data_IF_511627352706
#
_entry.id   IF_511627352706
#
_cell.length_a   1.000
_cell.length_b   1.000
_cell.length_c   1.000
_cell.angle_alpha   90.00
_cell.angle_beta   90.00
_cell.angle_gamma   90.00
#
_symmetry.space_group_name_H-M   'P 1'
#
loop_
_entity.id
_entity.type
_entity.pdbx_description
1 polymer ?
#
# COMPACT_ATOMS: atom_id res chain seq x y z
N UNK A 1 -24.86 -20.53 20.70
CA UNK A 1 -25.80 -19.60 20.97
C UNK A 1 -25.02 -17.99 20.46
N UNK A 2 -25.65 -17.37 19.55
CA UNK A 2 -24.64 -16.80 18.96
C UNK A 2 -25.01 -15.54 19.64
N UNK A 3 -24.35 -14.27 20.07
CA UNK A 3 -25.07 -13.05 20.61
C UNK A 3 -24.65 -11.93 19.34
N UNK A 4 -25.42 -11.25 18.60
CA UNK A 4 -24.98 -10.20 17.95
C UNK A 4 -25.29 -9.28 18.45
N UNK A 5 -23.93 -8.43 18.39
CA UNK A 5 -23.88 -7.18 19.40
C UNK A 5 -24.16 -5.88 18.15
N UNK A 6 -24.95 -5.08 17.83
CA UNK A 6 -25.38 -4.11 17.29
C UNK A 6 -25.18 -2.48 18.09
N UNK A 7 -23.89 -1.95 17.52
CA UNK A 7 -23.31 -1.03 18.78
C UNK A 7 -23.96 0.42 17.73
N UNK A 8 -25.35 1.27 17.80
CA UNK A 8 -26.01 2.33 17.30
C UNK A 8 -25.05 3.25 18.18
N UNK A 9 -23.94 4.67 17.63
CA UNK A 9 -23.62 5.46 17.71
C UNK A 9 -23.92 6.34 17.71
N UNK A 10 -24.76 7.42 18.23
CA UNK A 10 -25.32 9.10 18.05
C UNK A 10 -24.40 9.70 18.18
N UNK A 11 -23.36 10.81 17.28
CA UNK A 11 -22.93 11.61 17.20
C UNK A 11 -23.48 13.46 17.07
N UNK A 12 -23.94 13.98 18.32
CA UNK A 12 -24.21 14.86 18.52
C UNK A 12 -23.68 16.18 18.51
N UNK A 13 -23.88 16.71 17.13
CA UNK A 13 -23.02 18.04 16.76
C UNK A 13 -23.00 18.92 17.43
N UNK A 14 -22.24 19.92 18.34
CA UNK A 14 -21.91 21.19 18.87
C UNK A 14 -21.57 22.10 17.65
N UNK A 15 -22.08 23.29 17.28
CA UNK A 15 -21.38 23.98 16.13
C UNK A 15 -20.74 25.21 17.37
N UNK A 16 -19.33 26.02 17.43
CA UNK A 16 -19.50 27.36 17.92
C UNK A 16 -18.77 27.88 16.78
N UNK A 17 -19.20 28.74 15.87
CA UNK A 17 -18.38 29.82 14.71
C UNK A 17 -17.59 30.90 15.55
N UNK A 18 -17.12 31.79 14.90
CA UNK A 18 -16.98 33.38 14.91
C UNK A 18 -15.59 33.28 15.55
N UNK A 19 -14.82 34.54 14.97
CA UNK A 19 -14.88 35.62 14.03
C UNK A 19 -13.15 35.92 13.83
N UNK A 20 -13.35 36.64 12.54
CA UNK A 20 -11.63 37.33 11.96
C UNK A 20 -12.02 38.39 12.31
N UNK A 21 -10.73 38.90 12.41
CA UNK A 21 -10.25 40.56 12.15
C UNK A 21 -9.22 40.58 11.35
N UNK A 22 -9.29 41.30 10.75
CA UNK A 22 -8.48 42.03 9.68
C UNK A 22 -7.84 43.28 9.96
N UNK A 23 -6.51 43.81 10.07
CA UNK A 23 -5.87 44.70 10.00
C UNK A 23 -4.69 45.09 9.03
N UNK A 24 -4.39 46.13 8.00
CA UNK A 24 -3.73 46.31 7.27
C UNK A 24 -2.76 47.46 7.78
N UNK A 25 -1.78 48.10 6.25
CA UNK A 25 -1.17 49.22 6.16
C UNK A 25 0.17 48.66 6.14
N UNK A 26 1.37 49.29 5.64
CA UNK A 26 0.91 49.34 3.97
C UNK A 26 2.60 49.87 2.92
N UNK A 27 2.51 50.20 2.00
CA UNK A 27 3.50 50.98 1.33
C UNK A 27 4.82 50.35 0.52
N UNK A 28 5.35 49.66 -0.65
CA UNK A 28 6.02 50.30 -1.69
C UNK A 28 7.37 50.54 -1.32
N UNK A 29 8.15 49.94 -2.10
CA UNK A 29 9.07 49.98 -3.22
C UNK A 29 9.89 48.87 -4.15
N UNK A 30 9.95 48.63 -5.27
CA UNK A 30 10.74 48.15 -5.96
C UNK A 30 11.69 48.81 -7.39
N UNK A 31 12.60 48.62 -7.92
CA UNK A 31 13.89 48.22 -7.50
C UNK A 31 14.86 49.21 -8.52
N UNK A 32 15.93 48.45 -8.66
CA UNK A 32 16.69 48.67 -10.18
C UNK A 32 17.64 47.17 -10.02
N UNK A 33 17.21 47.08 -11.65
CA UNK A 33 18.13 46.44 -12.65
C UNK A 33 19.31 46.85 -12.90
N UNK A 34 20.47 46.08 -12.94
CA UNK A 34 21.32 45.63 -14.34
C UNK A 34 22.57 44.88 -14.12
N UNK A 35 22.48 43.93 -14.68
CA UNK A 35 24.23 43.00 -15.33
C UNK A 35 25.28 43.99 -15.14
N UNK A 36 26.66 42.71 -14.85
CA UNK A 36 27.50 42.53 -15.76
C UNK A 36 27.79 41.16 -14.96
N UNK A 37 28.70 40.76 -16.43
CA UNK A 37 28.68 39.47 -16.40
C UNK A 37 30.35 39.59 -16.83
N UNK A 38 31.60 38.75 -15.70
CA UNK A 38 32.76 38.37 -16.11
C UNK A 38 33.29 37.02 -15.77
N UNK A 39 33.41 36.45 -16.42
CA UNK A 39 34.41 34.92 -16.29
C UNK A 39 36.21 35.54 -16.04
N UNK A 40 36.85 34.65 -15.14
CA UNK A 40 38.12 34.05 -15.80
C UNK A 40 38.62 33.29 -14.27
N UNK A 41 38.91 32.35 -14.20
CA UNK A 41 39.43 30.97 -14.72
C UNK A 41 40.76 30.64 -13.71
N UNK A 42 40.49 29.26 -13.58
CA UNK A 42 41.37 28.35 -13.17
C UNK A 42 42.28 27.88 -12.58
N UNK A 43 42.64 27.31 -11.53
CA UNK A 43 43.00 26.42 -10.90
C UNK A 43 43.70 26.06 -9.37
N UNK A 44 43.60 25.35 -8.91
CA UNK A 44 43.59 24.04 -9.05
C UNK A 44 44.04 22.90 -7.34
N UNK A 45 43.50 21.86 -7.55
CA UNK A 45 43.76 21.40 -6.50
C UNK A 45 43.86 21.33 -4.98
N UNK A 46 43.15 20.28 -4.08
CA UNK A 46 43.24 18.82 -3.85
C UNK A 46 42.39 18.95 -2.88
N UNK A 47 41.75 17.33 -3.17
CA UNK A 47 40.91 16.51 -1.73
C UNK A 47 39.46 16.21 -1.83
N UNK A 48 38.98 15.75 -3.20
CA UNK A 48 37.88 15.24 -2.75
C UNK A 48 38.03 13.38 -2.70
N UNK A 49 38.07 13.16 -0.97
CA UNK A 49 37.64 11.97 -1.02
C UNK A 49 36.53 11.31 -0.80
N UNK A 50 36.48 11.14 -2.35
CA UNK A 50 35.43 10.07 -2.72
C UNK A 50 34.91 9.13 -1.54
N UNK A 51 33.82 9.39 -0.67
CA UNK A 51 32.42 8.75 -0.01
C UNK A 51 31.84 8.38 -1.07
N UNK A 52 32.46 7.20 -1.56
CA UNK A 52 31.72 5.73 -2.01
C UNK A 52 30.61 5.89 -1.04
N UNK A 53 29.50 5.87 -2.05
CA UNK A 53 27.68 6.09 -1.37
C UNK A 53 28.08 4.64 -2.01
N UNK A 54 27.54 3.64 -0.22
CA UNK A 54 27.32 2.37 -1.15
C UNK A 54 25.96 2.36 -1.97
N UNK A 55 26.43 1.99 -2.88
CA UNK A 55 25.14 1.39 -4.19
C UNK A 55 24.26 0.52 -3.92
N UNK A 56 23.38 0.34 -3.16
CA UNK A 56 22.44 -0.38 -2.58
C UNK A 56 22.14 -1.50 -4.11
N UNK A 57 22.81 -2.51 -4.14
CA UNK A 57 22.11 -3.49 -5.10
C UNK A 57 20.65 -4.11 -4.47
N UNK A 58 20.16 -3.15 -5.09
CA UNK A 58 18.62 -4.03 -4.70
C UNK A 58 17.83 -5.22 -5.31
N UNK A 59 19.04 -5.80 -5.78
CA UNK A 59 18.57 -7.30 -6.24
C UNK A 59 18.85 -8.39 -4.83
N UNK A 60 18.25 -7.99 -3.99
CA UNK A 60 18.25 -8.98 -3.10
C UNK A 60 16.77 -9.99 -3.63
N UNK A 61 17.49 -10.43 -4.44
CA UNK A 61 16.12 -12.03 -5.13
C UNK A 61 15.71 -12.43 -3.09
N UNK A 62 14.88 -12.41 -2.63
CA UNK A 62 14.30 -12.84 -2.00
C UNK A 62 14.02 -14.31 -2.22
N UNK A 63 14.59 -15.21 -1.36
CA UNK A 63 14.32 -16.68 -1.96
C UNK A 63 13.81 -16.84 0.12
N UNK A 64 12.61 -17.12 0.06
CA UNK A 64 12.31 -17.85 1.48
C UNK A 64 12.87 -18.34 2.13
N UNK A 65 13.48 -18.63 3.51
CA UNK A 65 13.80 -19.43 4.14
C UNK A 65 12.75 -19.92 5.32
N UNK A 66 12.28 -21.27 5.18
CA UNK A 66 11.44 -21.61 6.13
C UNK A 66 11.46 -21.70 7.58
N UNK A 67 12.89 -21.48 8.19
CA UNK A 67 13.00 -20.81 9.36
C UNK A 67 12.80 -19.91 9.64
N UNK A 68 12.80 -19.20 8.88
CA UNK A 68 12.09 -17.88 8.89
C UNK A 68 10.57 -17.28 9.18
N UNK A 69 10.07 -17.98 8.73
CA UNK A 69 8.17 -17.92 8.75
C UNK A 69 7.98 -18.63 10.43
N UNK A 70 7.16 -17.47 10.67
CA UNK A 70 6.94 -17.93 11.92
C UNK A 70 5.07 -18.33 11.58
N UNK A 71 4.49 -17.59 10.83
CA UNK A 71 2.84 -17.92 10.54
C UNK A 71 2.47 -17.50 8.85
N UNK A 72 1.74 -19.01 8.46
CA UNK A 72 1.53 -18.47 6.99
C UNK A 72 -0.17 -19.01 7.07
N UNK A 73 -1.03 -17.75 6.65
CA UNK A 73 -2.36 -17.95 6.49
C UNK A 73 -2.65 -17.77 5.05
N UNK A 74 -3.92 -18.93 4.16
CA UNK A 74 -3.77 -18.92 3.17
C UNK A 74 -5.34 -19.08 3.26
N UNK A 75 -6.21 -18.68 2.74
CA UNK A 75 -7.32 -18.93 2.49
C UNK A 75 -8.31 -18.88 1.14
N UNK A 76 -8.60 -20.16 0.81
CA UNK A 76 -8.95 -19.97 -0.58
C UNK A 76 -10.83 -19.90 -0.14
N UNK A 77 -11.36 -19.66 -1.55
CA UNK A 77 -13.05 -19.59 -2.09
C UNK A 77 -13.30 -20.09 -2.88
N UNK A 78 -13.56 -20.90 -3.41
CA UNK A 78 -14.37 -21.13 -4.66
C UNK A 78 -15.84 -20.93 -5.72
N UNK A 79 -15.61 -20.79 -6.56
CA UNK A 79 -17.05 -20.68 -6.83
C UNK A 79 -18.29 -21.31 -6.88
N UNK A 80 -17.74 -22.67 -6.42
CA UNK A 80 -18.87 -23.90 -5.97
C UNK A 80 -19.15 -23.32 -4.20
N UNK A 81 -18.71 -22.58 -3.65
CA UNK A 81 -18.67 -22.45 -2.61
C UNK A 81 -18.19 -23.42 -1.04
N UNK A 82 -16.98 -23.87 -2.24
CA UNK A 82 -15.94 -24.56 -1.34
C UNK A 82 -14.99 -23.55 -0.80
N UNK A 83 -14.17 -23.70 0.73
CA UNK A 83 -14.02 -22.89 1.27
C UNK A 83 -12.45 -23.83 1.84
N UNK A 84 -10.97 -23.74 1.98
CA UNK A 84 -9.88 -23.84 1.89
C UNK A 84 -8.97 -23.29 2.55
N UNK A 85 -9.01 -23.20 4.15
CA UNK A 85 -8.11 -22.73 4.89
C UNK A 85 -6.45 -23.74 5.53
N UNK A 86 -5.45 -22.78 5.34
CA UNK A 86 -4.33 -23.48 5.84
C UNK A 86 -3.82 -22.27 6.68
N UNK A 87 -3.94 -22.42 8.07
CA UNK A 87 -3.41 -21.38 9.02
C UNK A 87 -2.23 -21.81 9.65
N UNK A 88 -0.98 -21.84 9.29
CA UNK A 88 -0.28 -22.83 9.65
C UNK A 88 1.13 -22.19 10.38
N UNK A 89 1.14 -22.30 11.94
CA UNK A 89 2.71 -21.82 12.60
C UNK A 89 3.82 -22.37 12.64
N UNK A 90 4.56 -21.83 12.20
CA UNK A 90 5.91 -22.12 12.14
C UNK A 90 6.72 -22.69 13.10
N UNK A 91 6.10 -22.60 14.42
CA UNK A 91 6.77 -23.53 15.48
C UNK A 91 5.77 -25.06 15.90
N UNK A 92 4.33 -24.95 14.84
CA UNK A 92 3.59 -26.14 15.19
C UNK A 92 3.91 -27.31 13.40
N UNK A 93 4.27 -26.27 12.98
CA UNK A 93 3.78 -26.48 11.48
C UNK A 93 4.63 -26.57 10.33
N UNK A 94 6.38 -25.99 11.10
CA UNK A 94 7.52 -26.30 10.08
C UNK A 94 7.80 -27.06 8.76
N UNK A 95 7.19 -28.04 9.26
CA UNK A 95 7.59 -29.22 7.91
C UNK A 95 6.06 -28.84 6.65
N UNK A 96 5.39 -28.43 6.99
CA UNK A 96 3.80 -28.28 6.40
C UNK A 96 4.86 -26.82 5.54
N UNK A 97 5.02 -25.83 6.44
CA UNK A 97 5.80 -24.38 5.70
C UNK A 97 6.92 -24.57 4.61
N UNK A 98 7.53 -25.41 5.13
CA UNK A 98 8.48 -25.92 4.45
C UNK A 98 8.43 -26.67 2.85
N UNK A 99 7.39 -27.59 3.12
CA UNK A 99 6.79 -28.26 1.95
C UNK A 99 6.19 -27.16 1.11
N UNK A 100 4.98 -26.36 1.52
CA UNK A 100 4.59 -25.41 0.48
C UNK A 100 5.49 -24.62 0.12
N UNK A 101 6.48 -23.84 0.86
CA UNK A 101 7.35 -22.83 0.30
C UNK A 101 8.49 -23.52 -0.52
N UNK A 102 8.57 -24.41 -0.42
CA UNK A 102 9.76 -25.49 -1.54
C UNK A 102 9.28 -25.76 -2.78
N UNK A 103 7.42 -25.53 -2.71
CA UNK A 103 7.08 -25.18 -4.32
C UNK A 103 6.64 -23.64 -5.09
N UNK A 104 5.79 -23.31 -3.88
CA UNK A 104 5.42 -21.50 -3.59
C UNK A 104 6.56 -21.15 -3.53
N UNK A 105 7.14 -20.42 -4.61
CA UNK A 105 7.97 -18.94 -4.33
C UNK A 105 7.36 -17.63 -4.01
N UNK A 106 7.22 -17.44 -2.45
CA UNK A 106 6.75 -16.18 -2.80
C UNK A 106 7.82 -14.99 -2.75
N UNK A 107 7.56 -13.94 -3.45
CA UNK A 107 8.47 -13.11 -3.67
C UNK A 107 7.63 -11.49 -3.41
N UNK A 108 8.61 -11.07 -3.02
CA UNK A 108 7.60 -8.86 -2.90
C UNK A 108 7.98 -8.74 -4.53
N UNK A 109 8.87 -8.98 -5.47
CA UNK A 109 9.51 -8.48 -6.68
C UNK A 109 8.57 -9.01 -7.87
N UNK A 110 7.75 -10.49 -7.25
CA UNK A 110 7.19 -11.48 -8.40
C UNK A 110 5.84 -10.63 -8.57
N UNK A 111 5.30 -10.83 -9.85
CA UNK A 111 4.02 -10.66 -10.25
C UNK A 111 2.93 -11.22 -9.46
N UNK A 112 2.00 -10.66 -8.55
CA UNK A 112 0.89 -11.36 -7.97
C UNK A 112 0.06 -12.37 -8.33
N UNK A 113 0.11 -12.30 -9.58
CA UNK A 113 -1.10 -13.55 -10.89
C UNK A 113 -0.46 -14.29 -10.57
N UNK A 114 1.38 -14.09 -10.69
CA UNK A 114 2.46 -15.43 -10.58
C UNK A 114 2.04 -16.35 -9.08
N UNK A 115 2.13 -15.82 -8.31
CA UNK A 115 2.15 -16.55 -7.03
C UNK A 115 0.57 -16.82 -6.54
N UNK A 116 -0.76 -15.99 -7.31
CA UNK A 116 -1.75 -17.00 -7.65
C UNK A 116 -1.43 -18.16 -8.02
N UNK A 117 -0.91 -18.03 -9.31
CA UNK A 117 -0.99 -19.23 -10.26
C UNK A 117 0.55 -20.58 -9.36
N UNK A 118 0.70 -20.43 -9.28
CA UNK A 118 1.88 -21.21 -8.06
C UNK A 118 0.96 -21.69 -6.97
N UNK A 119 0.22 -20.97 -5.98
CA UNK A 119 -0.31 -21.35 -5.01
C UNK A 119 -1.25 -22.62 -5.48
N UNK A 120 -2.00 -21.78 -6.67
CA UNK A 120 -3.22 -22.84 -7.47
C UNK A 120 -2.82 -24.14 -7.84
N UNK A 121 -2.04 -23.97 -8.72
CA UNK A 121 -1.33 -25.16 -9.36
C UNK A 121 -0.46 -25.94 -8.22
N UNK A 122 -0.08 -25.78 -7.13
CA UNK A 122 0.12 -26.40 -5.78
C UNK A 122 -1.06 -27.50 -5.22
N UNK A 123 -2.23 -26.74 -5.10
CA UNK A 123 -3.32 -27.57 -4.43
C UNK A 123 -4.03 -27.96 -5.86
N UNK A 124 -3.93 -28.30 -7.02
CA UNK A 124 -4.31 -28.51 -8.28
C UNK A 124 -5.76 -28.40 -7.98
N UNK A 125 -5.61 -26.44 -7.72
CA UNK A 125 -6.75 -26.04 -8.06
C UNK A 125 -7.32 -25.35 -9.38
N UNK A 126 -8.14 -25.18 -10.34
CA UNK A 126 -8.22 -24.60 -11.38
C UNK A 126 -8.53 -23.36 -11.26
N UNK A 127 -7.67 -22.50 -12.19
CA UNK A 127 -7.57 -20.92 -11.60
C UNK A 127 -9.31 -20.33 -11.83
N UNK A 128 -9.60 -21.25 -13.11
CA UNK A 128 -11.71 -20.56 -13.42
C UNK A 128 -12.23 -20.76 -12.00
N UNK A 129 -12.25 -21.96 -11.40
CA UNK A 129 -13.02 -22.54 -10.09
C UNK A 129 -12.85 -21.49 -8.90
N UNK A 130 -11.93 -20.54 -9.22
CA UNK A 130 -11.50 -19.52 -8.09
C UNK A 130 -12.21 -18.26 -7.75
N UNK A 131 -12.67 -18.46 -6.94
CA UNK A 131 -13.69 -17.33 -6.44
C UNK A 131 -13.01 -16.08 -5.29
N UNK A 132 -12.36 -16.15 -4.41
CA UNK A 132 -11.37 -15.29 -3.49
C UNK A 132 -10.63 -16.11 -3.22
N UNK A 133 -8.58 -15.42 -3.10
CA UNK A 133 -7.54 -15.69 -2.60
C UNK A 133 -6.93 -15.16 -1.13
N UNK A 134 -6.81 -15.37 -0.18
CA UNK A 134 -6.19 -14.78 0.86
C UNK A 134 -4.95 -15.20 1.37
N UNK A 135 -3.88 -14.39 1.11
CA UNK A 135 -2.36 -14.90 1.50
C UNK A 135 -1.83 -14.21 2.81
N UNK A 136 -1.35 -14.50 3.64
CA UNK A 136 -0.77 -13.60 4.92
C UNK A 136 0.93 -14.27 4.48
N UNK A 137 1.60 -14.04 5.17
CA UNK A 137 3.41 -14.59 5.83
C UNK A 137 3.42 -13.40 6.26
N UNK A 138 3.95 -13.93 8.32
CA UNK A 138 4.54 -13.55 8.89
C UNK A 138 5.85 -13.94 9.33
N UNK A 139 7.15 -13.03 9.24
CA UNK A 139 8.16 -13.56 9.63
C UNK A 139 8.76 -13.54 11.49
N UNK A 140 9.68 -14.25 11.71
CA UNK A 140 10.05 -14.05 12.57
C UNK A 140 10.53 -12.99 12.97
N UNK A 141 11.14 -12.34 12.00
CA UNK A 141 11.61 -10.63 11.82
C UNK A 141 10.61 -9.62 11.73
N UNK A 142 8.90 -10.18 12.38
CA UNK A 142 7.88 -9.49 12.29
C UNK A 142 7.47 -9.05 10.72
N UNK A 143 8.25 -8.79 9.74
CA UNK A 143 8.29 -8.69 8.45
C UNK A 143 6.82 -9.12 7.76
N UNK A 144 5.93 -8.65 7.45
CA UNK A 144 4.18 -8.87 6.83
C UNK A 144 3.76 -9.14 5.65
N UNK A 145 4.01 -9.52 4.91
CA UNK A 145 3.50 -10.17 3.67
C UNK A 145 1.97 -10.52 3.40
N UNK A 146 1.49 -9.77 2.36
CA UNK A 146 0.27 -10.43 1.88
C UNK A 146 -1.04 -9.97 0.78
N UNK A 147 -1.16 -10.35 0.07
CA UNK A 147 -2.09 -10.28 -0.80
C UNK A 147 -3.84 -11.09 -0.51
N UNK A 148 -4.46 -9.92 -1.32
CA UNK A 148 -6.04 -11.06 -1.64
C UNK A 148 -6.44 -10.25 -2.81
N UNK A 149 -7.15 -11.54 -3.12
CA UNK A 149 -7.63 -11.70 -5.13
C UNK A 149 -9.53 -11.71 -4.69
N UNK A 150 -10.10 -11.08 -4.89
CA UNK A 150 -11.45 -11.76 -5.12
C UNK A 150 -11.86 -11.14 -7.06
N UNK A 151 -12.28 -12.22 -7.57
CA UNK A 151 -12.59 -12.45 -8.86
C UNK A 151 -14.00 -11.49 -9.01
N UNK A 152 -13.72 -10.62 -9.77
CA UNK A 152 -14.88 -9.79 -10.47
C UNK A 152 -15.68 -10.43 -10.95
N UNK A 153 -17.54 -10.29 -10.53
CA UNK A 153 -18.22 -11.17 -11.11
C UNK A 153 -19.16 -10.17 -12.37
N UNK A 154 -18.76 -9.22 -12.58
CA UNK A 154 -19.24 -8.40 -14.19
C UNK A 154 -18.22 -8.38 -14.87
N UNK A 155 -18.30 -7.96 -16.08
CA UNK A 155 -18.04 -8.10 -17.31
C UNK A 155 -17.53 -6.78 -17.93
N UNK A 156 -18.37 -5.75 -16.78
CA UNK A 156 -18.80 -4.39 -17.62
C UNK A 156 -17.12 -3.90 -16.82
N UNK A 157 -17.47 -2.35 -17.37
CA UNK A 157 -16.87 -1.19 -17.25
C UNK A 157 -15.79 -1.25 -15.80
N UNK A 158 -14.08 -1.48 -15.80
CA UNK A 158 -13.76 -1.79 -14.52
C UNK A 158 -13.39 0.24 -13.97
N UNK A 159 -14.73 0.37 -13.41
CA UNK A 159 -14.12 1.76 -12.10
C UNK A 159 -13.93 1.79 -10.97
N UNK A 160 -13.20 1.71 -10.59
CA UNK A 160 -12.79 2.54 -8.67
C UNK A 160 -14.51 2.28 -8.08
N UNK A 161 -14.45 1.61 -7.37
CA UNK A 161 -15.98 1.66 -6.46
C UNK A 161 -15.28 2.03 -5.00
N UNK A 162 -14.55 1.26 -4.40
CA UNK A 162 -14.14 1.42 -3.26
C UNK A 162 -12.13 1.34 -3.20
N UNK A 163 -11.35 2.52 -2.52
CA UNK A 163 -10.10 2.69 -2.12
C UNK A 163 -9.70 2.70 -0.69
N UNK A 164 -8.84 1.92 -0.24
CA UNK A 164 -8.36 2.04 0.91
C UNK A 164 -7.32 2.50 0.80
N UNK A 165 -5.89 2.93 1.46
CA UNK A 165 -4.60 2.98 2.06
C UNK A 165 -4.16 3.50 2.90
N UNK A 166 -3.61 2.52 3.56
CA UNK A 166 -2.85 3.14 5.34
C UNK A 166 -1.13 2.94 4.67
N UNK A 167 -0.77 4.23 5.49
CA UNK A 167 0.80 4.36 5.67
C UNK A 167 1.10 4.60 6.99
N UNK A 168 1.79 3.52 7.37
CA UNK A 168 2.46 4.05 8.79
C UNK A 168 3.95 4.20 8.89
N UNK A 169 4.80 5.38 8.86
CA UNK A 169 5.76 5.86 9.32
C UNK A 169 6.95 5.54 10.72
N UNK A 170 7.91 5.40 10.39
CA UNK A 170 8.76 4.87 11.91
C UNK A 170 8.82 6.05 12.41
N UNK A 171 8.27 6.54 12.98
CA UNK A 171 8.28 7.74 14.05
C UNK A 171 6.80 7.78 14.49
N UNK A 172 6.19 6.51 14.23
CA UNK A 172 4.28 6.64 14.55
C UNK A 172 3.49 7.65 13.93
N UNK A 173 4.04 7.96 13.00
CA UNK A 173 3.08 8.73 12.19
C UNK A 173 2.05 7.78 11.48
N UNK A 174 0.42 8.23 10.73
CA UNK A 174 0.00 7.45 10.03
C UNK A 174 -0.62 8.66 9.29
N UNK A 175 -0.88 7.80 7.78
CA UNK A 175 -1.80 8.53 6.88
C UNK A 175 -2.50 7.29 6.37
N UNK A 176 -3.69 8.01 6.22
CA UNK A 176 -5.08 6.94 5.78
C UNK A 176 -5.79 7.59 4.78
N UNK A 177 -6.02 6.74 3.59
CA UNK A 177 -6.80 7.14 2.45
C UNK A 177 -7.82 6.44 2.07
N UNK A 178 -8.91 7.09 1.99
CA UNK A 178 -10.59 6.26 2.17
C UNK A 178 -11.19 7.46 0.74
N UNK A 179 -11.41 6.41 -0.44
CA UNK A 179 -12.30 6.67 -1.24
C UNK A 179 -13.61 5.61 -1.61
N UNK A 180 -14.63 6.25 -1.40
CA UNK A 180 -15.74 5.39 -1.43
C UNK A 180 -17.15 6.38 -2.35
N UNK A 181 -17.17 5.71 -3.44
CA UNK A 181 -17.46 6.22 -4.92
C UNK A 181 -19.13 6.24 -4.41
N UNK A 182 -19.65 5.36 -4.25
CA UNK A 182 -20.74 4.83 -3.58
C UNK A 182 -22.05 5.79 -2.65
N UNK A 183 -20.74 5.80 -1.74
CA UNK A 183 -21.58 6.58 -0.43
C UNK A 183 -20.82 8.07 -0.76
N UNK A 184 -20.46 8.72 -1.38
CA UNK A 184 -19.59 9.65 -1.82
C UNK A 184 -18.85 10.13 -0.27
N UNK A 185 -18.03 9.02 0.23
CA UNK A 185 -17.30 9.03 1.14
C UNK A 185 -15.99 9.45 0.70
N UNK A 186 -15.02 10.92 0.75
CA UNK A 186 -13.66 10.63 0.48
C UNK A 186 -12.89 11.53 1.97
N UNK A 187 -12.10 10.86 2.17
CA UNK A 187 -11.14 11.43 3.43
C UNK A 187 -9.53 11.12 2.99
N UNK A 188 -9.10 11.63 3.43
CA UNK A 188 -7.30 11.66 3.37
C UNK A 188 -7.20 12.20 5.17
N UNK A 189 -6.29 11.53 5.84
CA UNK A 189 -5.99 12.02 7.60
C UNK A 189 -4.90 11.92 7.48
N UNK A 190 -4.09 13.06 7.52
CA UNK A 190 -2.77 12.81 7.82
C UNK A 190 -2.35 13.28 9.34
N UNK A 191 -1.25 13.15 9.69
CA UNK A 191 -0.95 12.82 11.03
C UNK A 191 -0.43 14.30 11.98
N UNK A 192 -0.56 15.50 10.98
CA UNK A 192 -0.31 16.87 11.08
C UNK A 192 -1.81 17.82 11.32
N UNK A 193 -2.80 16.94 11.25
CA UNK A 193 -4.45 17.35 11.05
C UNK A 193 -4.41 18.33 9.59
N UNK A 194 -3.64 18.31 8.52
CA UNK A 194 -3.88 18.69 7.34
C UNK A 194 -4.89 17.95 6.58
N UNK A 195 -6.09 17.21 6.98
CA UNK A 195 -7.21 16.29 6.52
C UNK A 195 -7.43 16.93 5.69
N UNK A 196 -7.92 16.18 4.63
CA UNK A 196 -8.88 16.32 3.35
C UNK A 196 -9.95 15.67 3.08
N UNK A 197 -11.16 16.32 2.58
CA UNK A 197 -12.21 15.23 3.30
C UNK A 197 -13.19 15.81 2.09
N UNK A 198 -14.27 15.15 1.54
CA UNK A 198 -15.28 15.36 0.58
C UNK A 198 -14.54 15.73 -0.93
N UNK A 199 -14.98 16.60 -1.65
CA UNK A 199 -14.46 16.90 -2.80
C UNK A 199 -12.96 17.13 -3.09
N UNK A 200 -12.10 17.65 -2.31
CA UNK A 200 -10.52 17.77 -2.39
C UNK A 200 -9.62 16.73 -2.33
N UNK A 201 -10.70 15.47 -0.74
CA UNK A 201 -9.93 14.13 -1.07
C UNK A 201 -10.24 13.43 -2.47
N UNK A 202 -11.63 13.78 -3.02
CA UNK A 202 -11.38 12.82 -3.92
C UNK A 202 -10.72 13.43 -5.36
N UNK A 203 -10.55 14.38 -5.62
CA UNK A 203 -9.83 15.53 -6.66
C UNK A 203 -7.99 15.02 -6.00
N UNK A 204 -7.98 15.14 -5.43
CA UNK A 204 -6.13 14.13 -4.72
C UNK A 204 -6.09 12.61 -5.07
N UNK A 205 -7.46 12.13 -4.50
CA UNK A 205 -7.08 10.45 -4.71
C UNK A 205 -7.28 10.18 -5.93
N UNK A 206 -8.05 10.72 -6.82
CA UNK A 206 -8.20 10.64 -8.41
C UNK A 206 -7.02 10.90 -9.30
N UNK A 207 -6.49 12.00 -8.71
CA UNK A 207 -4.88 12.00 -9.38
C UNK A 207 -4.05 11.09 -9.12
N UNK A 208 -3.96 10.63 -7.43
CA UNK A 208 -2.87 9.65 -7.00
C UNK A 208 -2.97 8.46 -7.87
N UNK A 209 -4.52 7.83 -8.35
CA UNK A 209 -5.12 6.62 -8.67
C UNK A 209 -4.67 6.63 -9.95
N UNK A 210 -4.79 7.96 -10.68
CA UNK A 210 -3.97 8.28 -12.26
C UNK A 210 -2.85 7.93 -12.78
N UNK A 211 -2.32 8.07 -11.36
CA UNK A 211 -0.46 7.71 -11.65
C UNK A 211 0.17 6.52 -11.49
N UNK A 212 -0.65 5.56 -10.22
CA UNK A 212 -0.53 4.39 -10.41
C UNK A 212 -1.11 3.45 -11.17
N UNK A 213 -0.51 2.12 -11.85
CA UNK A 213 -1.25 1.29 -12.39
C UNK A 213 -1.47 -0.06 -11.68
N UNK A 214 -2.66 -0.28 -11.29
CA UNK A 214 -3.02 -1.31 -10.45
C UNK A 214 -3.51 -2.45 -11.07
N UNK A 215 -2.86 -2.87 -10.84
CA UNK A 215 -3.32 -5.12 -11.50
C UNK A 215 -2.21 -5.73 -10.49
N UNK A 216 -2.97 -6.81 -10.53
CA UNK A 216 -2.48 -8.56 -10.46
C UNK A 216 -1.02 -8.93 -11.31
N UNK A 217 -0.48 -8.31 -12.37
CA UNK A 217 0.63 -8.38 -13.03
C UNK A 217 1.64 -7.72 -12.50
N UNK A 218 1.29 -6.78 -11.68
CA UNK A 218 2.12 -5.90 -10.66
C UNK A 218 2.88 -7.15 -9.54
N UNK A 219 4.04 -6.60 -8.80
CA UNK A 219 4.37 -7.10 -7.66
C UNK A 219 4.30 -6.14 -6.42
N UNK A 220 4.11 -6.39 -5.20
CA UNK A 220 3.97 -5.95 -4.10
C UNK A 220 4.64 -4.87 -4.02
N UNK A 221 6.26 -5.38 -4.39
CA UNK A 221 7.31 -4.33 -4.23
C UNK A 221 6.77 -2.97 -5.23
N UNK A 222 6.75 -3.23 -6.09
CA UNK A 222 6.37 -2.59 -6.98
C UNK A 222 4.85 -1.37 -7.48
N UNK A 223 3.64 -1.71 -6.42
CA UNK A 223 2.18 -0.86 -6.33
C UNK A 223 2.98 -0.26 -5.44
N UNK A 224 3.35 -0.92 -3.92
CA UNK A 224 4.18 0.00 -2.59
C UNK A 224 4.83 1.05 -3.21
N UNK A 225 5.69 0.91 -4.11
CA UNK A 225 6.87 1.93 -4.85
C UNK A 225 6.17 2.93 -5.11
N UNK A 226 5.15 2.70 -6.28
CA UNK A 226 4.43 3.57 -7.33
C UNK A 226 3.06 4.08 -6.42
N UNK A 227 2.54 3.75 -5.44
CA UNK A 227 1.87 4.46 -4.43
C UNK A 227 2.66 5.36 -3.29
N UNK A 228 3.70 5.01 -3.00
CA UNK A 228 4.66 6.09 -2.37
C UNK A 228 5.15 7.28 -3.32
N UNK A 229 5.74 6.65 -4.20
CA UNK A 229 5.67 7.64 -5.11
C UNK A 229 4.50 8.75 -5.57
N UNK A 230 3.53 8.75 -5.71
CA UNK A 230 2.36 9.29 -6.00
C UNK A 230 2.21 10.33 -5.18
N UNK A 231 2.73 9.94 -3.91
CA UNK A 231 2.59 10.50 -2.82
C UNK A 231 3.77 10.94 -1.92
N UNK A 232 4.48 11.48 -2.43
CA UNK A 232 5.75 11.25 -2.50
C UNK A 232 6.55 11.33 -0.78
N UNK A 233 6.27 9.84 -0.46
CA UNK A 233 7.04 9.10 0.42
C UNK A 233 7.92 8.70 0.08
N UNK A 234 8.95 8.40 0.92
CA UNK A 234 9.60 7.66 0.87
C UNK A 234 9.62 5.99 1.74
N UNK A 235 10.23 5.51 0.80
CA UNK A 235 10.32 4.17 1.80
C UNK A 235 10.82 3.52 2.93
N UNK A 236 11.73 4.36 2.74
CA UNK A 236 12.78 4.32 3.91
C UNK A 236 12.51 4.96 5.12
N UNK A 237 11.17 5.73 5.12
CA UNK A 237 10.27 5.66 6.29
C UNK A 237 9.23 5.37 7.09
N UNK A 238 8.92 4.27 6.44
CA UNK A 238 7.99 3.71 6.80
C UNK A 238 7.76 2.24 7.42
N UNK A 239 6.98 1.56 7.75
CA UNK A 239 6.61 0.46 8.49
C UNK A 239 5.82 -0.26 8.45
N UNK A 240 4.72 0.47 8.04
CA UNK A 240 3.33 -0.56 7.28
C UNK A 240 3.09 0.39 6.06
N UNK A 241 2.66 -0.86 5.42
CA UNK A 241 1.86 -0.45 3.77
C UNK A 241 0.83 -1.36 3.39
N UNK A 242 -0.53 -0.90 3.88
CA UNK A 242 -1.54 -1.69 2.89
C UNK A 242 -2.22 -0.78 1.81
N UNK A 243 -3.09 -1.68 1.29
CA UNK A 243 -3.93 -0.94 0.13
C UNK A 243 -4.96 -1.81 -0.10
N UNK A 244 -6.15 -1.39 -0.14
CA UNK A 244 -7.44 -2.24 -0.81
C UNK A 244 -7.93 -1.39 -2.11
N UNK A 245 -8.42 -2.28 -2.89
CA UNK A 245 -9.19 -1.91 -4.20
C UNK A 245 -9.92 -2.63 -4.48
N UNK A 246 -11.23 -1.78 -4.72
CA UNK A 246 -12.87 -2.55 -5.15
C UNK A 246 -13.24 -2.06 -6.45
N UNK A 247 -13.25 -2.97 -7.35
CA UNK A 247 -13.64 -2.28 -8.78
C UNK A 247 -15.58 -2.70 -8.79
N UNK A 248 -16.11 -1.71 -9.77
CA UNK A 248 -17.83 -1.90 -9.92
C UNK A 248 -17.82 -3.15 -10.13
N UNK A 249 -17.22 -4.00 -11.17
CA UNK A 249 -17.25 -5.37 -11.40
C UNK A 249 -17.07 -6.29 -9.97
N UNK A 250 -16.84 -5.93 -8.90
CA UNK A 250 -16.38 -6.57 -7.71
C UNK A 250 -15.42 -7.46 -7.08
N UNK A 251 -14.43 -7.24 -8.47
CA UNK A 251 -13.23 -7.47 -8.37
C UNK A 251 -12.09 -6.55 -6.95
N UNK A 252 -11.77 -7.33 -6.69
CA UNK A 252 -10.61 -6.46 -5.04
C UNK A 252 -9.37 -7.23 -5.39
N UNK A 253 -8.85 -6.58 -4.70
CA UNK A 253 -6.87 -6.22 -4.74
C UNK A 253 -6.74 -6.01 -3.65
N UNK A 254 -5.85 -6.36 -2.67
CA UNK A 254 -5.51 -5.85 -1.56
C UNK A 254 -3.85 -6.53 -1.53
N UNK A 255 -3.03 -5.61 -1.03
CA UNK A 255 -1.54 -6.11 -1.11
C UNK A 255 -1.16 -5.34 0.61
N UNK A 256 -0.29 -5.61 1.05
CA UNK A 256 0.04 -4.93 2.19
C UNK A 256 1.62 -5.85 2.57
N UNK A 257 2.45 -4.92 2.96
CA UNK A 257 3.59 -4.99 3.21
C UNK A 257 4.36 -4.23 4.68
N UNK A 258 4.50 -4.75 5.60
CA UNK A 258 5.01 -4.44 6.61
C UNK A 258 6.04 -4.64 7.33
N UNK A 259 7.02 -4.24 7.96
CA UNK A 259 8.29 -3.98 8.63
C UNK A 259 8.38 -3.35 9.74
N UNK A 260 8.40 -4.04 11.23
CA UNK A 260 8.02 -3.58 12.58
C UNK A 260 9.83 -3.72 12.99
#
# INVERSE_FOLDING_TARGET
MKKILIISLIILSMMISVACTNSGNGTNEQPPENVIENQLDTKENQDKKDLEKPRHNSNKIFVYNSEEVKELNLDIELLSGKELEYDLDGGRDEREIEEFLSVVEINLDKPIDKMIDEILNHLEINRQDLKEIDFELEMYSKEKIGFKYHVGRDNGEKTIDDFDMDIKFGSGAKWEYEYELRDSEFKIEYSDGTDLRGKEAQDEMENILSEVTIGLEQSISQLKKDFLAAVNVNEDDITEWDFELKYTTGEKIKAKHDNY
#
